data_IF_119807478107
#
_entry.id   IF_119807478107
#
_cell.length_a   1.000
_cell.length_b   1.000
_cell.length_c   1.000
_cell.angle_alpha   90.00
_cell.angle_beta   90.00
_cell.angle_gamma   90.00
#
_symmetry.space_group_name_H-M   'P 1'
#
loop_
_entity.id
_entity.type
_entity.pdbx_description
1 polymer ?
#
# COMPACT_ATOMS: atom_id res chain seq x y z
N UNK A 1 -5.06 4.71 0.51
CA UNK A 1 -4.77 3.07 1.01
C UNK A 1 -5.89 2.25 0.44
N UNK A 2 -5.83 1.07 -0.17
CA UNK A 2 -6.54 0.14 -0.25
C UNK A 2 -7.55 -0.06 1.04
N UNK A 3 -6.69 0.05 2.43
CA UNK A 3 -8.10 -0.35 3.57
C UNK A 3 -8.85 1.00 3.86
N UNK A 4 -8.99 2.05 2.64
CA UNK A 4 -9.80 3.14 3.23
C UNK A 4 -10.91 2.20 2.08
N UNK A 5 -10.97 1.16 1.31
CA UNK A 5 -12.43 0.84 0.53
C UNK A 5 -13.37 -0.08 1.98
N UNK A 6 -12.18 -0.31 2.85
CA UNK A 6 -13.18 -1.02 4.49
C UNK A 6 -13.90 -0.87 5.27
N UNK A 7 -13.31 1.18 5.00
CA UNK A 7 -13.56 2.59 5.69
C UNK A 7 -15.88 2.39 5.87
N UNK A 8 -15.90 3.16 6.33
CA UNK A 8 -17.69 3.31 6.31
C UNK A 8 -17.70 4.68 5.95
N UNK A 9 -16.93 5.06 5.86
CA UNK A 9 -16.59 6.67 4.59
C UNK A 9 -15.97 6.54 3.64
N UNK A 10 -15.65 6.17 3.01
CA UNK A 10 -14.05 6.02 2.27
C UNK A 10 -13.73 7.35 1.84
N UNK A 11 -12.65 7.90 1.42
CA UNK A 11 -12.16 9.13 0.99
C UNK A 11 -12.30 9.48 -0.12
N UNK A 12 -13.33 10.35 -0.78
CA UNK A 12 -13.97 10.55 -1.96
C UNK A 12 -12.61 10.90 -3.24
N UNK A 13 -11.78 11.63 -2.89
CA UNK A 13 -10.35 11.86 -3.86
C UNK A 13 -9.61 10.15 -4.55
N UNK A 14 -9.39 10.12 -3.03
CA UNK A 14 -8.76 8.31 -3.32
C UNK A 14 -9.87 7.49 -4.06
N UNK A 15 -10.93 7.07 -3.87
CA UNK A 15 -12.31 6.80 -4.91
C UNK A 15 -11.40 6.90 -6.47
N UNK A 16 -12.23 8.28 -6.53
CA UNK A 16 -12.09 8.55 -8.21
C UNK A 16 -10.87 8.58 -8.49
N UNK A 17 -9.63 8.88 -8.46
CA UNK A 17 -8.32 8.74 -8.31
C UNK A 17 -8.03 6.98 -9.01
N UNK A 18 -8.91 6.14 -8.24
CA UNK A 18 -8.44 4.41 -8.40
C UNK A 18 -9.41 4.27 -9.58
N UNK A 19 -10.69 5.38 -10.01
CA UNK A 19 -11.76 4.75 -11.27
C UNK A 19 -10.37 5.76 -12.17
N UNK A 20 -9.41 6.54 -12.55
CA UNK A 20 -8.73 7.20 -13.43
C UNK A 20 -7.81 6.62 -13.58
N UNK A 21 -6.97 6.06 -12.88
CA UNK A 21 -5.51 5.29 -12.75
C UNK A 21 -5.92 4.01 -13.67
N UNK A 22 -5.22 3.90 -15.03
CA UNK A 22 -5.13 2.64 -15.25
C UNK A 22 -4.88 1.74 -14.50
N UNK A 23 -5.59 0.20 -14.59
CA UNK A 23 -5.37 -0.75 -13.61
C UNK A 23 -3.68 -1.44 -14.00
N UNK A 24 -3.29 -1.61 -14.73
CA UNK A 24 -1.90 -2.27 -15.18
C UNK A 24 -0.81 -1.38 -14.64
N UNK A 25 -1.44 0.45 -14.05
CA UNK A 25 -0.41 0.86 -13.07
C UNK A 25 -0.56 1.27 -11.69
N UNK A 26 -1.40 -0.13 -11.47
CA UNK A 26 -1.89 -0.11 -9.82
C UNK A 26 -1.31 -1.77 -9.16
N UNK A 27 -0.81 -1.64 -8.48
CA UNK A 27 0.00 -3.00 -7.23
C UNK A 27 -0.86 -2.89 -6.17
N UNK A 28 -0.49 -3.66 -5.63
CA UNK A 28 -0.46 -3.92 -4.08
C UNK A 28 -0.03 -4.94 -3.43
N UNK A 29 0.25 -4.84 -2.18
CA UNK A 29 1.21 -6.32 -1.59
C UNK A 29 0.39 -7.43 -0.65
N UNK A 30 1.40 -8.55 -0.88
CA UNK A 30 0.40 -9.51 -0.05
C UNK A 30 0.36 -9.33 1.39
N UNK A 31 1.23 -8.21 2.09
CA UNK A 31 0.99 -7.68 3.29
C UNK A 31 -0.43 -7.06 3.38
N UNK A 32 -0.54 -6.32 2.55
CA UNK A 32 -1.69 -5.49 2.20
C UNK A 32 -3.08 -6.22 2.28
N UNK A 33 -3.06 -7.25 1.74
CA UNK A 33 -3.90 -8.19 1.21
C UNK A 33 -4.41 -8.86 2.56
N UNK A 34 -3.22 -9.40 3.63
CA UNK A 34 -3.60 -9.51 4.70
C UNK A 34 -4.09 -8.73 5.54
N UNK A 35 -3.65 -7.12 5.96
CA UNK A 35 -4.40 -6.31 6.56
C UNK A 35 -5.75 -6.15 6.03
N UNK A 36 -6.54 -6.13 5.34
CA UNK A 36 -7.60 -6.05 4.04
C UNK A 36 -8.42 -7.53 4.74
N UNK A 37 -7.72 -8.30 4.74
CA UNK A 37 -8.39 -9.70 5.53
C UNK A 37 -8.70 -9.60 7.06
N UNK A 38 -7.65 -9.67 7.50
CA UNK A 38 -7.92 -9.01 9.13
C UNK A 38 -8.91 -8.33 9.41
N UNK A 39 -9.05 -7.11 8.59
CA UNK A 39 -9.94 -5.69 8.88
C UNK A 39 -11.11 -5.92 8.83
N UNK A 40 -11.28 -7.03 7.42
CA UNK A 40 -13.14 -7.56 7.26
C UNK A 40 -13.48 -8.52 8.31
N UNK A 41 -12.23 -9.05 8.63
CA UNK A 41 -12.72 -10.38 10.04
C UNK A 41 -12.91 -9.12 11.33
N UNK A 42 -12.08 -8.44 11.63
CA UNK A 42 -12.32 -7.88 12.81
C UNK A 42 -14.09 -6.79 12.82
N UNK A 43 -13.76 -6.65 11.43
CA UNK A 43 -15.44 -5.59 11.64
C UNK A 43 -16.59 -6.49 11.77
N UNK A 44 -16.95 -7.58 11.93
CA UNK A 44 -17.96 -8.49 12.25
C UNK A 44 -19.56 -8.46 11.87
N UNK A 45 -19.45 -7.39 11.04
CA UNK A 45 -20.78 -7.09 10.70
C UNK A 45 -21.43 -7.17 9.09
N UNK A 46 -20.11 -7.87 8.81
CA UNK A 46 -20.58 -8.13 7.23
C UNK A 46 -20.08 -9.51 6.84
N UNK A 47 -20.54 -10.59 6.72
CA UNK A 47 -20.31 -11.71 5.81
C UNK A 47 -19.61 -11.34 4.48
N UNK A 48 -20.58 -10.49 3.65
CA UNK A 48 -20.18 -9.98 2.41
C UNK A 48 -19.29 -9.16 2.04
N UNK A 49 -18.41 -8.39 3.56
CA UNK A 49 -17.07 -7.53 2.76
C UNK A 49 -15.96 -8.34 2.12
N UNK A 50 -15.34 -9.12 2.59
CA UNK A 50 -14.69 -10.00 2.43
C UNK A 50 -14.56 -10.54 0.33
N UNK A 51 -16.01 -10.92 -0.10
CA UNK A 51 -16.23 -11.53 -1.43
C UNK A 51 -15.70 -10.01 -2.50
N UNK A 52 -16.90 -9.15 -1.81
CA UNK A 52 -16.76 -7.59 -2.08
C UNK A 52 -15.04 -7.26 -2.54
N UNK A 53 -14.48 -7.50 -1.46
CA UNK A 53 -12.69 -7.09 -1.67
C UNK A 53 -12.25 -7.92 -2.88
N UNK A 54 -12.37 -9.19 -2.46
CA UNK A 54 -12.08 -10.23 -3.17
C UNK A 54 -12.37 -10.20 -5.07
N UNK A 55 -13.34 -10.12 -5.24
CA UNK A 55 -14.23 -9.85 -6.61
C UNK A 55 -14.01 -8.83 -7.41
N UNK A 56 -14.14 -7.32 -6.70
CA UNK A 56 -14.24 -6.44 -7.28
C UNK A 56 -12.88 -4.95 -7.06
N UNK A 57 -12.24 -5.78 -6.36
CA UNK A 57 -10.95 -4.65 -5.91
C UNK A 57 -10.12 -5.48 -6.26
N UNK A 58 -9.19 -6.64 -5.83
CA UNK A 58 -8.07 -7.13 -5.93
C UNK A 58 -7.51 -7.54 -7.78
N UNK A 59 -8.98 -8.30 -8.14
CA UNK A 59 -8.72 -8.37 -9.89
C UNK A 59 -8.09 -6.73 -10.76
N UNK A 60 -8.15 -5.76 -9.92
CA UNK A 60 -7.98 -4.28 -10.28
C UNK A 60 -6.78 -4.20 -10.21
N UNK A 61 -6.13 -4.58 -9.55
CA UNK A 61 -4.55 -4.26 -9.00
C UNK A 61 -3.93 -5.86 -9.34
N UNK A 62 -2.39 -5.40 -9.60
CA UNK A 62 -1.30 -6.37 -9.54
C UNK A 62 -1.06 -6.85 -7.60
N UNK A 63 -0.86 -8.12 -7.66
CA UNK A 63 -0.74 -8.24 -6.08
C UNK A 63 1.16 -8.44 -6.45
N UNK A 64 1.63 -8.33 -5.38
CA UNK A 64 3.55 -8.48 -5.05
C UNK A 64 3.64 -9.09 -3.79
N UNK A 65 4.22 -10.44 -3.59
CA UNK A 65 4.90 -10.92 -2.81
C UNK A 65 6.23 -10.26 -2.34
N UNK A 66 5.60 -10.68 -0.78
CA UNK A 66 7.19 -10.84 0.16
C UNK A 66 8.25 -11.54 -0.18
N UNK A 67 9.25 -12.05 -1.21
CA UNK A 67 10.00 -12.90 -1.38
C UNK A 67 11.31 -12.73 -0.58
N UNK A 68 11.84 -13.64 -1.38
CA UNK A 68 13.93 -13.51 -0.69
C UNK A 68 14.12 -12.18 -1.07
N UNK A 69 13.89 -11.50 -2.16
CA UNK A 69 14.36 -10.37 -2.55
C UNK A 69 14.13 -9.40 -1.68
N UNK A 70 12.51 -8.70 -1.28
CA UNK A 70 12.20 -8.14 -0.49
C UNK A 70 12.12 -8.35 1.09
N UNK A 71 12.51 -9.60 1.45
CA UNK A 71 13.46 -10.12 2.43
C UNK A 71 14.96 -9.09 2.76
N UNK A 72 15.76 -9.52 1.95
CA UNK A 72 16.67 -9.01 2.23
C UNK A 72 16.89 -7.63 1.82
N UNK A 73 15.94 -7.01 1.05
CA UNK A 73 15.95 -5.18 1.05
C UNK A 73 14.87 -4.40 2.49
N UNK A 74 14.22 -5.60 3.25
CA UNK A 74 13.96 -5.17 4.34
C UNK A 74 14.88 -5.55 5.56
N UNK A 75 15.56 -6.44 5.80
CA UNK A 75 16.80 -6.35 6.84
C UNK A 75 17.43 -5.00 6.41
N UNK A 76 18.07 -4.86 5.72
CA UNK A 76 18.52 -3.45 4.68
C UNK A 76 18.08 -2.35 5.72
N UNK A 77 17.00 -1.94 5.53
CA UNK A 77 16.26 -1.07 5.73
C UNK A 77 15.95 -1.24 7.36
N UNK A 78 15.67 -2.74 8.15
CA UNK A 78 15.44 -2.27 9.35
C UNK A 78 16.89 -1.84 9.76
N UNK A 79 18.17 -2.48 9.51
CA UNK A 79 19.35 -2.19 9.84
C UNK A 79 19.73 -0.41 9.97
N UNK A 80 19.79 0.19 8.96
CA UNK A 80 19.67 1.68 8.45
C UNK A 80 18.96 2.83 9.27
N UNK A 81 17.45 2.39 9.77
CA UNK A 81 16.24 2.78 10.32
C UNK A 81 16.62 2.60 12.03
N UNK A 82 16.99 1.47 12.71
CA UNK A 82 17.41 0.92 13.85
C UNK A 82 18.75 2.24 13.70
N UNK A 83 19.88 2.31 13.21
CA UNK A 83 20.97 2.79 13.75
C UNK A 83 20.61 4.46 13.74
N UNK A 84 19.57 4.63 13.19
CA UNK A 84 19.34 5.78 12.88
C UNK A 84 18.38 6.48 13.92
N UNK A 85 17.47 5.60 14.85
CA UNK A 85 16.71 5.88 16.07
C UNK A 85 15.15 6.40 14.74
N UNK A 86 14.80 5.67 13.53
CA UNK A 86 14.25 6.16 12.80
C UNK A 86 12.78 4.96 12.83
N UNK A 87 13.35 3.66 13.59
CA UNK A 87 12.48 2.80 13.19
C UNK A 87 10.94 2.33 12.97
N UNK A 88 10.24 2.32 12.01
CA UNK A 88 9.21 1.99 11.65
C UNK A 88 8.18 0.78 12.05
N UNK A 89 7.12 0.58 11.57
CA UNK A 89 6.54 -0.78 11.66
C UNK A 89 6.79 -1.75 11.04
N UNK A 90 6.98 -2.88 11.47
CA UNK A 90 7.54 -4.21 10.18
C UNK A 90 6.96 -4.06 9.02
N UNK A 91 5.88 -4.26 8.74
CA UNK A 91 4.83 -4.19 7.62
C UNK A 91 5.08 -3.37 6.73
N UNK A 92 5.40 -2.20 7.47
CA UNK A 92 5.53 -0.96 6.58
C UNK A 92 6.91 -0.97 5.95
N UNK A 93 8.26 -1.23 6.66
CA UNK A 93 9.41 -2.13 6.12
C UNK A 93 8.90 -2.96 4.73
N UNK A 94 8.02 -4.28 5.38
CA UNK A 94 7.71 -5.25 3.94
C UNK A 94 7.31 -4.73 3.12
N UNK A 95 6.39 -3.56 3.25
CA UNK A 95 5.97 -2.99 2.09
C UNK A 95 6.78 -1.77 1.28
N UNK A 96 7.93 -1.26 2.05
CA UNK A 96 8.78 -0.36 1.37
C UNK A 96 9.81 -0.61 0.93
N UNK A 97 9.68 -2.09 1.18
CA UNK A 97 11.11 -3.18 0.04
C UNK A 97 10.87 -3.80 -0.52
N UNK A 98 9.22 -4.33 -0.93
CA UNK A 98 8.52 -4.34 -1.99
C UNK A 98 8.58 -3.79 -2.93
N UNK A 99 8.16 -2.01 -2.70
CA UNK A 99 8.02 -0.50 -3.56
C UNK A 99 9.82 -0.29 -4.15
N UNK A 100 10.50 -0.43 -3.16
CA UNK A 100 11.67 -0.23 -3.61
C UNK A 100 12.29 -1.37 -4.66
N UNK A 101 12.00 -2.61 -4.45
CA UNK A 101 12.83 -3.97 -5.27
C UNK A 101 12.68 -3.74 -6.68
N UNK A 102 11.08 -2.89 -6.74
CA UNK A 102 10.09 -3.05 -8.10
C UNK A 102 9.68 -1.81 -8.73
N UNK A 103 10.58 -0.80 -7.72
CA UNK A 103 10.25 0.34 -8.62
C UNK A 103 9.25 1.64 -8.65
N UNK A 104 8.18 1.14 -7.26
CA UNK A 104 7.28 1.64 -7.08
C UNK A 104 6.81 3.14 -6.42
N UNK A 105 5.77 3.85 -6.65
CA UNK A 105 5.51 4.85 -5.72
C UNK A 105 4.33 4.39 -4.75
N UNK A 106 4.86 4.67 -3.24
CA UNK A 106 3.55 3.89 -2.16
C UNK A 106 2.75 5.35 -2.30
N UNK A 107 1.12 4.47 -2.24
CA UNK A 107 -0.27 5.74 -2.01
C UNK A 107 0.19 5.15 -0.88
N UNK A 108 0.03 6.20 0.33
CA UNK A 108 -0.03 6.62 1.64
C UNK A 108 -0.94 7.68 2.17
N UNK A 109 -2.07 7.33 3.02
CA UNK A 109 -2.26 8.81 3.82
C UNK A 109 -1.34 8.78 5.18
N UNK A 110 -0.67 7.93 5.36
CA UNK A 110 0.09 8.18 6.54
C UNK A 110 1.65 8.34 6.03
N UNK A 111 2.25 9.67 5.27
CA UNK A 111 3.28 9.53 4.72
C UNK A 111 4.46 9.59 5.70
N UNK A 112 4.38 10.44 6.84
CA UNK A 112 5.34 10.08 7.69
C UNK A 112 6.09 8.96 7.97
N UNK A 113 5.54 8.01 8.28
CA UNK A 113 6.19 6.34 8.43
C UNK A 113 7.03 6.12 6.99
N UNK A 114 6.75 6.62 5.87
CA UNK A 114 7.30 5.40 4.47
C UNK A 114 8.01 6.95 4.41
N UNK A 115 8.14 8.20 4.68
CA UNK A 115 9.03 8.94 4.36
C UNK A 115 10.41 8.65 4.54
N UNK A 116 10.64 7.84 5.98
CA UNK A 116 12.01 7.58 6.46
C UNK A 116 12.02 6.85 5.97
N UNK A 117 11.86 5.75 4.89
CA UNK A 117 12.37 5.61 4.08
C UNK A 117 13.65 5.42 2.84
N UNK A 118 14.66 5.73 2.62
CA UNK A 118 14.90 5.90 1.73
C UNK A 118 15.15 5.84 0.36
N UNK A 119 15.09 6.68 -0.72
CA UNK A 119 15.36 6.49 -2.14
C UNK A 119 13.72 6.27 -2.19
N UNK A 120 12.84 5.99 -0.70
CA UNK A 120 11.26 6.00 -1.67
C UNK A 120 10.33 7.07 -2.17
N UNK A 121 9.84 6.30 -3.09
CA UNK A 121 9.13 7.81 -3.38
C UNK A 121 7.09 6.88 -2.87
N UNK A 122 6.89 8.64 -2.51
CA UNK A 122 5.45 8.58 -1.48
C UNK A 122 4.42 9.52 -2.72
N UNK A 123 3.10 8.78 -2.54
CA UNK A 123 2.25 9.34 -2.86
C UNK A 123 1.05 9.72 -2.15
N UNK A 124 0.60 10.50 -1.85
CA UNK A 124 -0.87 11.23 -0.85
C UNK A 124 -2.05 11.79 -1.79
N UNK A 125 -3.14 10.53 -1.93
CA UNK A 125 -4.27 10.65 -2.60
C UNK A 125 -5.03 10.89 -1.88
N UNK A 126 -5.43 11.55 -0.87
CA UNK A 126 -6.13 12.32 0.16
C UNK A 126 -5.98 13.91 -0.25
N UNK A 127 -5.17 14.27 -1.07
CA UNK A 127 -4.58 15.55 -0.78
C UNK A 127 -4.73 15.48 -3.21
N UNK A 128 -5.35 16.60 -3.11
CA UNK A 128 -5.40 17.54 -4.61
C UNK A 128 -4.35 17.35 -5.33
N UNK A 129 -3.14 16.64 -5.29
CA UNK A 129 -2.01 17.03 -6.14
C UNK A 129 -2.05 16.38 -7.19
N UNK A 130 -1.50 16.59 -8.44
CA UNK A 130 -1.72 15.68 -9.57
C UNK A 130 -0.19 15.21 -9.95
N UNK A 131 -0.20 13.56 -9.85
CA UNK A 131 1.14 13.16 -10.04
C UNK A 131 1.05 12.75 -11.15
N UNK A 132 2.18 12.20 -11.93
CA UNK A 132 2.49 12.22 -13.51
C UNK A 132 1.77 11.11 -14.05
N UNK A 133 1.05 11.26 -15.08
CA UNK A 133 0.37 10.01 -16.16
C UNK A 133 1.43 9.07 -16.65
N UNK A 134 1.91 7.58 -15.43
CA UNK A 134 2.54 6.49 -16.05
C UNK A 134 3.51 6.54 -14.91
N UNK A 135 3.08 6.72 -13.78
CA UNK A 135 3.80 6.16 -12.83
C UNK A 135 3.09 4.72 -12.00
N UNK A 136 3.88 4.14 -11.84
CA UNK A 136 3.44 2.77 -11.07
C UNK A 136 3.48 2.79 -9.43
N UNK A 137 2.23 2.61 -8.95
CA UNK A 137 1.54 2.78 -8.16
C UNK A 137 1.05 1.49 -6.64
N UNK A 138 2.08 1.50 -5.42
CA UNK A 138 1.99 0.21 -4.68
C UNK A 138 0.77 1.10 -3.89
N UNK A 139 -0.71 0.49 -4.35
CA UNK A 139 -1.33 0.97 -2.94
C UNK A 139 -1.52 0.26 -1.69
N UNK A 140 -0.94 0.84 -1.08
CA UNK A 140 -1.22 0.42 0.78
C UNK A 140 -3.03 0.56 0.96
#
# INVERSE_FOLDING_TARGET
MLSEIIKRNPNKSFMDRLKTVPSAALFTSTICVMELRFGALKRGSSPSLWPRIEQNILPKVRILSFTYKEAIKAGELISHLYSSGQLIGIEDIMIGSIALCNGLTVVSANTRHFSRIPDLKIDDWSQSVSVPLGTRRLLL
#
